data_IF_893650845126
#
_entry.id   IF_893650845126
#
_cell.length_a   1.000
_cell.length_b   1.000
_cell.length_c   1.000
_cell.angle_alpha   90.00
_cell.angle_beta   90.00
_cell.angle_gamma   90.00
#
_symmetry.space_group_name_H-M   'P 1'
#
loop_
_entity.id
_entity.type
_entity.pdbx_description
1 polymer ?
#
# COMPACT_ATOMS: atom_id res chain seq x y z
N UNK A 1 7.44 -6.23 -17.77
CA UNK A 1 7.47 -5.78 -16.62
C UNK A 1 7.74 -4.50 -16.73
N UNK A 2 6.85 -3.35 -16.75
CA UNK A 2 7.14 -2.22 -16.56
C UNK A 2 6.90 -1.27 -15.37
N UNK A 3 7.35 -0.52 -14.71
CA UNK A 3 6.49 0.41 -14.27
C UNK A 3 5.15 1.29 -14.36
N UNK A 4 4.64 1.81 -13.68
CA UNK A 4 3.17 2.83 -14.68
C UNK A 4 3.59 3.89 -14.74
N UNK A 5 4.81 4.92 -14.62
CA UNK A 5 5.65 5.73 -15.05
C UNK A 5 5.94 5.83 -16.36
N UNK A 6 6.26 4.05 -16.90
CA UNK A 6 6.89 3.98 -18.01
C UNK A 6 6.02 3.72 -18.75
N UNK A 7 4.72 2.97 -18.50
CA UNK A 7 3.12 2.65 -19.38
C UNK A 7 2.72 3.43 -20.28
N UNK A 8 3.03 3.95 -21.40
CA UNK A 8 2.57 4.95 -22.01
C UNK A 8 1.04 3.94 -23.15
N UNK A 9 0.06 3.24 -22.31
CA UNK A 9 -0.72 2.74 -22.79
C UNK A 9 -1.67 3.63 -23.22
N UNK A 10 -2.66 3.34 -24.43
CA UNK A 10 -3.56 4.10 -24.14
C UNK A 10 -4.81 3.59 -23.70
N UNK A 11 -4.47 2.04 -23.59
CA UNK A 11 -5.93 1.26 -22.45
C UNK A 11 -6.17 1.45 -21.60
N UNK A 12 -7.32 1.90 -20.76
CA UNK A 12 -7.10 2.58 -19.35
C UNK A 12 -7.89 1.11 -18.82
N UNK A 13 -7.39 0.82 -17.39
CA UNK A 13 -7.77 -0.40 -16.40
C UNK A 13 -9.40 0.48 -15.55
N UNK A 14 -10.12 -0.47 -15.08
CA UNK A 14 -11.10 -0.31 -13.97
C UNK A 14 -10.78 -0.44 -13.01
N UNK A 15 -9.64 -1.14 -12.38
CA UNK A 15 -9.16 -1.59 -11.02
C UNK A 15 -7.56 -1.41 -11.15
N UNK A 16 -6.84 -1.09 -10.10
CA UNK A 16 -5.99 -1.13 -9.90
C UNK A 16 -5.30 -1.67 -9.36
N UNK A 17 -4.49 -2.48 -9.07
CA UNK A 17 -3.91 -3.48 -7.08
C UNK A 17 -2.45 -3.30 -7.06
N UNK A 18 -1.97 -2.38 -5.69
CA UNK A 18 -0.84 -2.08 -5.29
C UNK A 18 -0.86 -2.58 -4.16
N UNK A 19 -0.07 -3.80 -4.04
CA UNK A 19 0.36 -4.57 -2.73
C UNK A 19 1.57 -4.47 -2.35
N UNK A 20 1.76 -3.68 -1.23
CA UNK A 20 3.19 -3.47 -0.88
C UNK A 20 4.37 -3.32 -1.95
N UNK A 21 3.78 -2.15 -2.41
CA UNK A 21 4.60 -1.29 -3.49
C UNK A 21 5.10 -0.01 -3.16
N UNK A 22 4.24 0.88 -2.72
CA UNK A 22 4.17 1.86 -2.39
C UNK A 22 5.40 2.91 -1.38
N UNK A 23 5.64 1.49 -0.53
CA UNK A 23 7.21 1.62 0.52
C UNK A 23 8.24 1.11 -0.36
N UNK A 24 8.40 0.96 -1.49
CA UNK A 24 9.29 0.77 -2.29
C UNK A 24 9.72 1.49 -3.32
N UNK A 25 8.58 2.71 -3.49
CA UNK A 25 9.07 3.66 -4.75
C UNK A 25 9.87 4.69 -4.51
N UNK A 26 10.56 5.79 -4.75
CA UNK A 26 10.92 6.69 -4.49
C UNK A 26 10.40 7.64 -4.17
N UNK A 27 9.21 7.96 -5.21
CA UNK A 27 8.62 9.22 -5.48
C UNK A 27 6.95 8.45 -5.45
N UNK A 28 5.92 8.40 -4.64
CA UNK A 28 4.87 8.07 -4.02
C UNK A 28 4.06 8.98 -4.90
N UNK A 29 4.23 10.36 -4.69
CA UNK A 29 3.21 11.00 -5.04
C UNK A 29 3.22 10.83 -6.94
N UNK A 30 4.43 11.15 -7.89
CA UNK A 30 4.49 10.51 -9.09
C UNK A 30 4.21 9.01 -9.37
N UNK A 31 4.33 8.45 -8.91
CA UNK A 31 3.72 6.42 -8.83
C UNK A 31 2.41 6.99 -8.42
N UNK A 32 1.75 7.67 -7.84
CA UNK A 32 0.05 7.86 -7.50
C UNK A 32 -0.38 8.22 -8.86
N UNK A 33 0.08 9.47 -9.36
CA UNK A 33 -0.21 9.96 -10.24
C UNK A 33 -0.47 9.09 -11.70
N UNK A 34 0.72 8.47 -11.64
CA UNK A 34 0.72 7.20 -12.94
C UNK A 34 -0.07 6.66 -12.96
N UNK A 35 -0.71 5.91 -11.74
CA UNK A 35 -1.35 5.08 -11.95
C UNK A 35 -3.27 6.03 -12.05
N UNK A 36 -3.30 6.96 -11.52
CA UNK A 36 -4.40 7.64 -11.73
C UNK A 36 -4.60 8.17 -12.96
N UNK A 37 -3.24 8.11 -13.55
CA UNK A 37 -3.41 8.49 -15.22
C UNK A 37 -3.74 6.88 -16.09
N UNK A 38 -3.43 6.05 -15.55
CA UNK A 38 -3.90 4.48 -15.90
C UNK A 38 -5.25 4.00 -15.59
N UNK A 39 -5.98 4.69 -14.95
CA UNK A 39 -7.58 3.86 -14.74
C UNK A 39 -8.29 5.29 -15.54
N UNK A 40 -9.19 3.92 -15.75
CA UNK A 40 -10.60 4.59 -16.22
C UNK A 40 -11.37 5.95 -15.32
N UNK A 41 -11.97 6.76 -15.50
CA UNK A 41 -13.16 7.22 -14.93
C UNK A 41 -13.66 6.44 -14.02
N UNK A 42 -14.27 6.53 -12.84
CA UNK A 42 -15.10 6.14 -11.91
C UNK A 42 -14.08 4.73 -11.70
N UNK A 43 -12.58 4.67 -12.23
CA UNK A 43 -12.19 3.38 -11.74
C UNK A 43 -11.25 3.50 -10.24
N UNK A 44 -11.22 1.78 -9.74
CA UNK A 44 -10.98 1.79 -8.17
C UNK A 44 -9.50 1.43 -8.07
N UNK A 45 -8.47 1.94 -7.23
CA UNK A 45 -7.50 1.58 -6.87
C UNK A 45 -7.24 1.36 -5.00
N UNK A 46 -6.95 0.51 -5.07
CA UNK A 46 -6.51 -0.56 -3.91
C UNK A 46 -5.28 -0.61 -3.68
N UNK A 47 -4.66 0.10 -2.60
CA UNK A 47 -2.92 0.28 -2.08
C UNK A 47 -3.11 -0.05 -1.04
N UNK A 48 -2.53 -1.13 -0.60
CA UNK A 48 -2.01 -2.58 1.04
C UNK A 48 -0.68 -1.93 0.98
N UNK A 49 -0.46 -1.37 2.03
CA UNK A 49 1.21 -1.26 2.53
C UNK A 49 1.46 -0.98 4.40
N UNK A 50 2.32 -1.62 4.43
CA UNK A 50 2.75 -1.09 6.10
C UNK A 50 2.40 -0.24 6.38
N UNK A 51 1.78 0.01 7.99
CA UNK A 51 1.82 1.54 8.63
C UNK A 51 3.54 1.79 9.71
N UNK A 52 3.61 3.11 9.03
CA UNK A 52 4.46 3.32 9.91
C UNK A 52 4.23 3.44 11.73
N UNK A 53 4.12 2.46 12.18
CA UNK A 53 4.00 2.53 14.10
C UNK A 53 5.08 1.55 14.33
N UNK A 54 4.93 2.16 15.82
CA UNK A 54 6.03 1.40 16.58
C UNK A 54 5.38 -0.69 16.44
N UNK A 55 4.18 -0.66 16.37
CA UNK A 55 3.63 -2.26 16.25
C UNK A 55 4.60 -2.55 14.74
N UNK A 56 4.27 -1.92 13.87
CA UNK A 56 4.63 -2.53 12.37
C UNK A 56 6.42 -2.33 12.62
N UNK A 57 7.00 -1.78 13.37
CA UNK A 57 8.04 -1.96 13.62
C UNK A 57 8.40 -2.86 14.62
N UNK A 58 8.01 -3.12 15.48
CA UNK A 58 8.75 -4.53 16.26
C UNK A 58 7.78 -6.11 15.70
N UNK A 59 6.91 -6.11 14.75
CA UNK A 59 6.35 -7.26 14.46
C UNK A 59 7.37 -7.36 12.90
N UNK A 60 7.63 -6.31 11.91
CA UNK A 60 7.70 -6.79 10.53
C UNK A 60 9.65 -7.13 10.46
N UNK A 61 10.13 -5.71 10.92
CA UNK A 61 11.21 -5.69 11.62
C UNK A 61 11.89 -6.72 12.22
N UNK A 62 11.51 -6.53 13.46
CA UNK A 62 12.16 -7.00 14.50
C UNK A 62 11.49 -8.29 14.44
N UNK A 63 10.45 -8.90 14.74
CA UNK A 63 9.76 -10.18 14.69
C UNK A 63 10.05 -11.07 13.19
N UNK A 64 9.76 -11.06 11.91
CA UNK A 64 9.92 -11.17 10.87
C UNK A 64 11.58 -11.07 10.37
N UNK A 65 12.00 -9.96 10.66
CA UNK A 65 13.37 -10.11 9.81
C UNK A 65 14.55 -10.78 10.74
N UNK A 66 14.50 -10.11 11.71
CA UNK A 66 15.52 -10.76 13.07
C UNK A 66 15.71 -11.82 13.78
N UNK A 67 14.19 -12.10 14.18
CA UNK A 67 13.61 -13.40 15.35
C UNK A 67 13.71 -14.48 14.49
N UNK A 68 12.22 -14.20 13.43
CA UNK A 68 11.94 -15.33 12.91
C UNK A 68 13.15 -15.65 11.69
N UNK A 69 13.48 -14.62 11.56
CA UNK A 69 14.56 -14.79 9.87
C UNK A 69 13.60 -15.10 8.61
N UNK A 70 12.20 -15.17 8.37
CA UNK A 70 11.24 -15.33 7.61
C UNK A 70 11.29 -14.62 6.04
N UNK A 71 12.06 -13.01 6.80
CA UNK A 71 12.60 -12.30 5.62
C UNK A 71 14.17 -12.15 5.61
N UNK A 72 14.55 -11.53 4.18
CA UNK A 72 16.22 -11.53 4.96
C UNK A 72 16.41 -9.87 5.51
N UNK A 73 17.23 -10.00 6.59
CA UNK A 73 17.36 -8.22 6.91
C UNK A 73 17.31 -7.72 5.99
N UNK A 74 16.89 -6.44 6.18
CA UNK A 74 16.85 -5.07 5.64
C UNK A 74 16.10 -5.16 4.22
N UNK A 75 15.08 -5.81 4.48
CA UNK A 75 13.97 -6.32 3.00
C UNK A 75 12.76 -5.19 3.43
N UNK A 76 12.86 -4.40 4.94
CA UNK A 76 12.04 -2.84 5.21
C UNK A 76 12.56 -2.05 5.67
N UNK A 77 12.50 -0.82 4.50
CA UNK A 77 13.05 0.54 5.55
C UNK A 77 12.08 1.05 6.20
N UNK A 78 11.50 0.71 7.82
CA UNK A 78 10.43 1.34 8.09
C UNK A 78 10.01 2.91 7.89
N UNK A 79 11.29 3.50 7.56
CA UNK A 79 11.26 5.39 7.52
C UNK A 79 10.65 5.14 6.12
N UNK A 80 10.39 4.42 5.27
CA UNK A 80 9.62 4.63 3.88
C UNK A 80 8.24 3.87 4.47
N UNK A 81 8.10 3.51 4.93
CA UNK A 81 6.14 2.97 5.42
C UNK A 81 5.42 4.32 5.82
N UNK A 82 4.32 4.50 5.21
CA UNK A 82 3.39 5.52 5.28
C UNK A 82 2.25 5.51 6.34
N UNK A 83 2.22 6.43 7.30
CA UNK A 83 0.87 6.68 7.56
C UNK A 83 -0.32 6.35 7.41
N UNK A 84 -1.41 6.02 7.18
CA UNK A 84 -3.06 5.74 6.40
C UNK A 84 -3.16 7.38 6.14
N UNK A 85 -3.19 8.17 6.77
CA UNK A 85 -3.35 9.61 6.99
C UNK A 85 -2.20 10.15 5.74
N UNK A 86 -1.27 9.86 5.81
CA UNK A 86 0.21 10.10 4.71
C UNK A 86 -0.51 9.78 3.36
N UNK A 87 -0.38 8.43 3.12
CA UNK A 87 -1.02 8.16 1.84
C UNK A 87 -2.54 8.57 1.45
N UNK A 88 -3.35 8.71 2.43
CA UNK A 88 -4.82 9.50 2.07
C UNK A 88 -4.26 10.45 1.90
N UNK A 89 -3.71 11.47 2.26
CA UNK A 89 -3.22 12.78 1.88
C UNK A 89 -2.61 13.21 0.49
N UNK A 90 -2.07 11.74 -0.09
CA UNK A 90 -1.46 11.78 -1.34
C UNK A 90 -2.49 11.69 -2.27
N UNK A 91 -3.34 10.61 -2.12
CA UNK A 91 -4.31 9.82 -3.11
C UNK A 91 -5.01 10.75 -3.36
N UNK A 92 -5.31 12.15 -2.07
CA UNK A 92 -6.30 13.04 -2.25
C UNK A 92 -5.89 14.29 -3.60
N UNK A 93 -4.55 14.38 -3.20
CA UNK A 93 -3.99 15.31 -3.94
C UNK A 93 -3.72 14.74 -5.41
N UNK A 94 -3.88 13.95 -5.70
CA UNK A 94 -3.54 13.40 -6.74
C UNK A 94 -4.95 12.89 -7.46
N UNK A 95 -6.31 13.27 -7.01
CA UNK A 95 -7.45 13.13 -7.44
C UNK A 95 -8.46 12.14 -6.94
N UNK A 96 -7.68 11.23 -5.90
CA UNK A 96 -8.99 10.32 -5.25
C UNK A 96 -9.45 10.83 -4.34
N UNK A 97 -10.42 10.01 -4.33
CA UNK A 97 -11.93 9.65 -2.91
C UNK A 97 -11.49 8.53 -2.23
N UNK A 98 -11.23 8.42 -0.40
CA UNK A 98 -11.18 7.46 -0.13
C UNK A 98 -12.72 6.79 -0.22
N UNK A 99 -12.69 5.57 -0.18
CA UNK A 99 -13.79 4.76 -0.07
C UNK A 99 -13.92 4.05 0.98
N UNK A 100 -13.03 3.62 1.83
CA UNK A 100 -12.38 2.57 2.99
C UNK A 100 -11.46 2.61 3.42
N UNK A 101 -11.14 2.20 4.58
CA UNK A 101 -9.28 2.09 5.04
C UNK A 101 -9.88 0.69 6.18
N UNK A 102 -8.91 -0.12 5.90
CA UNK A 102 -9.16 -1.29 6.59
C UNK A 102 -7.78 -1.80 7.07
N UNK A 103 -7.54 -2.10 8.24
CA UNK A 103 -6.60 -3.04 8.83
C UNK A 103 -6.66 -4.64 8.21
N UNK A 104 -5.37 -4.98 7.72
CA UNK A 104 -5.29 -6.77 7.70
C UNK A 104 -4.53 -7.46 8.73
N UNK A 105 -4.90 -8.22 8.99
CA UNK A 105 -4.04 -9.18 10.15
C UNK A 105 -3.97 -10.44 9.67
N UNK A 106 -3.14 -11.17 9.77
CA UNK A 106 -2.38 -12.32 9.01
C UNK A 106 -2.70 -13.40 10.57
N UNK A 107 -3.55 -14.34 10.19
CA UNK A 107 -3.33 -15.58 11.41
C UNK A 107 -2.15 -16.17 10.85
N UNK A 108 -1.76 -16.75 11.60
CA UNK A 108 -0.45 -17.33 11.08
C UNK A 108 -0.94 -19.07 11.48
N UNK A 109 -1.40 -19.54 12.61
CA UNK A 109 -1.99 -20.59 12.85
C UNK A 109 -3.13 -20.88 12.01
N UNK A 110 -4.00 -20.16 10.94
CA UNK A 110 -4.94 -20.88 10.28
C UNK A 110 -4.60 -20.14 8.78
N UNK A 111 -3.47 -19.65 8.36
CA UNK A 111 -2.87 -19.06 7.52
C UNK A 111 -3.76 -18.45 6.79
N UNK A 112 -4.77 -17.30 7.53
CA UNK A 112 -5.66 -16.81 6.39
C UNK A 112 -5.19 -14.86 7.08
N UNK A 113 -5.57 -14.50 5.67
CA UNK A 113 -5.87 -12.11 5.84
C UNK A 113 -7.89 -12.70 6.72
N UNK A 114 -7.52 -11.58 7.75
CA UNK A 114 -9.01 -11.02 7.94
C UNK A 114 -8.83 -9.22 7.94
N UNK A 115 -9.63 -9.41 7.44
CA UNK A 115 -10.27 -7.61 8.06
C UNK A 115 -10.02 -7.02 9.35
N UNK A 116 -9.86 -5.83 10.04
CA UNK A 116 -9.81 -5.53 10.94
C UNK A 116 -10.07 -3.88 10.90
N UNK A 117 -10.38 -3.02 11.74
CA UNK A 117 -10.61 -1.79 12.33
C UNK A 117 -8.95 -1.63 12.66
N UNK A 118 -8.15 -2.33 13.07
CA UNK A 118 -7.19 -1.80 13.61
C UNK A 118 -5.96 -2.09 12.67
N UNK A 119 -5.40 -0.73 12.50
CA UNK A 119 -4.60 0.08 11.10
C UNK A 119 -2.94 -0.07 11.60
N UNK A 120 -2.81 -0.83 12.51
CA UNK A 120 -1.43 -0.40 13.62
C UNK A 120 -0.37 -1.05 12.87
N UNK A 121 -0.41 -2.07 11.87
CA UNK A 121 0.66 -2.81 11.53
C UNK A 121 0.35 -3.05 9.53
N UNK A 122 -0.44 -3.53 9.06
CA UNK A 122 -1.13 -3.44 7.57
C UNK A 122 -2.53 -2.75 7.29
N UNK A 123 -2.36 -1.96 6.61
CA UNK A 123 -4.02 -1.46 5.91
C UNK A 123 -3.64 -1.47 4.42
N UNK A 124 -5.27 -1.15 3.75
CA UNK A 124 -5.56 -1.04 2.83
C UNK A 124 -6.46 -0.04 2.61
N UNK A 125 -6.38 0.91 1.65
CA UNK A 125 -7.22 2.33 1.23
C UNK A 125 -7.77 1.47 -0.41
N UNK A 126 -8.81 1.57 -0.08
CA UNK A 126 -10.02 1.44 -1.16
C UNK A 126 -10.18 3.46 -1.58
N UNK A 127 -9.84 3.82 -2.84
CA UNK A 127 -10.20 4.67 -3.53
C UNK A 127 -10.39 5.20 -4.94
N UNK A 128 -10.99 5.80 -5.24
CA UNK A 128 -12.01 5.90 -6.48
C UNK A 128 -10.89 7.08 -7.19
N UNK A 129 -11.44 6.95 -8.42
CA UNK A 129 -11.26 8.26 -9.40
C UNK A 129 -11.90 8.96 -9.44
N UNK A 130 -11.94 10.25 -9.20
CA UNK A 130 -12.56 11.19 -9.81
C UNK A 130 -12.80 11.79 -11.54
#
# INVERSE_FOLDING_TARGET
NKSPEKLKNKEKFDIILNLEIVEHVDNVGLYIESCYNLLKKDGIMFTATLNRSLVSYLKAIIGAEYRLRWLPIGTHDWNKFLKPEELEKILHNEGFSTLDIKGLNFNPISNKWKESENLSVNYIISSLKN
#
